data_IF_276668444670
#
_entry.id   IF_276668444670
#
_cell.length_a   1.000
_cell.length_b   1.000
_cell.length_c   1.000
_cell.angle_alpha   90.00
_cell.angle_beta   90.00
_cell.angle_gamma   90.00
#
_symmetry.space_group_name_H-M   'P 1'
#
loop_
_entity.id
_entity.type
_entity.pdbx_description
1 polymer ?
#
# COMPACT_ATOMS: atom_id res chain seq x y z
N UNK A 1 12.32 6.76 19.83
CA UNK A 1 12.43 5.99 21.16
C UNK A 1 10.66 6.09 21.42
N UNK A 2 10.64 7.17 21.10
CA UNK A 2 8.82 7.32 21.72
C UNK A 2 7.61 6.42 21.34
N UNK A 3 7.99 5.60 19.77
CA UNK A 3 7.03 4.31 19.17
C UNK A 3 7.17 3.29 19.90
N UNK A 4 8.84 2.95 20.34
CA UNK A 4 8.94 1.59 20.87
C UNK A 4 8.30 1.53 22.08
N UNK A 5 9.13 2.55 22.81
CA UNK A 5 8.21 2.18 24.23
C UNK A 5 6.66 2.34 24.24
N UNK A 6 5.88 3.05 23.35
CA UNK A 6 4.29 2.85 23.08
C UNK A 6 3.99 1.30 23.20
N UNK A 7 5.03 0.25 21.82
CA UNK A 7 4.22 -0.58 21.32
C UNK A 7 4.91 -2.11 22.38
N UNK A 8 5.83 -1.46 23.55
CA UNK A 8 6.53 -2.78 24.26
C UNK A 8 7.61 -3.58 23.50
N UNK A 9 8.04 -3.35 22.18
CA UNK A 9 9.18 -3.65 21.57
C UNK A 9 10.39 -3.06 21.24
N UNK A 10 11.49 -4.18 20.74
CA UNK A 10 13.09 -3.82 20.53
C UNK A 10 12.88 -2.70 19.03
N UNK A 11 12.52 -2.97 18.18
CA UNK A 11 12.52 -2.69 16.89
C UNK A 11 11.75 -3.00 16.71
N UNK A 12 11.28 -1.94 15.29
CA UNK A 12 10.46 -2.18 14.03
C UNK A 12 10.63 -2.90 12.55
N UNK A 13 9.87 -3.88 12.36
CA UNK A 13 10.35 -4.35 11.39
C UNK A 13 10.35 -3.26 9.96
N UNK A 14 9.76 -2.80 9.63
CA UNK A 14 9.46 -1.15 8.94
C UNK A 14 9.31 -0.16 9.48
N UNK A 15 9.56 0.86 9.26
CA UNK A 15 9.85 1.96 9.33
C UNK A 15 9.39 3.47 8.84
N UNK A 16 8.45 4.26 8.26
CA UNK A 16 8.29 4.87 7.26
C UNK A 16 8.24 6.67 7.64
N UNK A 17 8.57 7.34 6.86
CA UNK A 17 8.84 8.40 6.32
C UNK A 17 7.23 8.97 6.01
N UNK A 18 6.56 9.29 6.90
CA UNK A 18 4.92 9.52 7.32
C UNK A 18 4.41 10.63 5.67
N UNK A 19 5.43 11.18 5.29
CA UNK A 19 5.17 12.09 3.58
C UNK A 19 6.12 13.01 3.33
N UNK A 20 6.72 13.04 2.03
CA UNK A 20 7.39 13.78 1.44
C UNK A 20 7.94 15.39 2.11
N UNK A 21 9.18 16.01 2.33
CA UNK A 21 9.24 16.74 2.90
C UNK A 21 9.69 17.92 1.26
N UNK A 22 8.87 18.71 1.24
CA UNK A 22 9.37 19.95 -0.04
C UNK A 22 10.73 20.50 0.25
N UNK A 23 11.51 20.73 1.53
CA UNK A 23 12.29 21.05 1.92
C UNK A 23 13.30 20.39 1.83
N UNK A 24 14.22 20.21 0.86
CA UNK A 24 15.66 18.72 0.35
C UNK A 24 16.63 19.06 1.36
N UNK A 25 16.74 19.83 2.64
CA UNK A 25 17.43 19.89 3.86
C UNK A 25 16.85 18.78 5.22
N UNK A 26 15.55 19.09 4.52
CA UNK A 26 14.54 17.75 5.72
C UNK A 26 14.84 16.50 5.05
N UNK A 27 14.32 16.33 3.94
CA UNK A 27 14.57 14.91 3.58
C UNK A 27 15.81 14.47 3.70
N UNK A 28 16.65 15.15 3.34
CA UNK A 28 18.21 14.51 3.96
C UNK A 28 18.24 14.44 5.12
N UNK A 29 17.80 14.95 6.31
CA UNK A 29 18.16 14.77 7.21
C UNK A 29 17.28 13.73 7.91
N UNK A 30 16.13 13.80 7.06
CA UNK A 30 15.11 12.21 7.38
C UNK A 30 15.80 11.18 7.36
N UNK A 31 16.64 10.76 5.73
CA UNK A 31 17.42 10.03 5.17
C UNK A 31 18.41 9.37 6.28
N UNK A 32 19.41 10.45 6.54
CA UNK A 32 20.32 9.88 7.23
C UNK A 32 20.23 9.59 8.86
N UNK A 33 18.78 9.85 9.16
CA UNK A 33 17.90 9.39 10.57
C UNK A 33 17.48 8.04 10.75
N UNK A 34 17.09 7.43 9.06
CA UNK A 34 16.72 6.39 8.87
C UNK A 34 18.01 5.42 8.96
N UNK A 35 18.70 5.66 8.48
CA UNK A 35 20.28 4.84 8.41
C UNK A 35 20.49 4.73 9.17
N UNK A 36 20.69 5.92 10.42
CA UNK A 36 21.33 5.75 12.16
C UNK A 36 20.41 4.37 12.89
N UNK A 37 18.74 4.94 12.35
CA UNK A 37 17.59 4.14 13.37
C UNK A 37 17.95 2.34 12.70
N UNK A 38 18.22 1.80 11.68
CA UNK A 38 18.71 1.10 10.87
C UNK A 38 19.96 0.47 11.52
N UNK A 39 20.93 0.92 11.46
CA UNK A 39 22.64 0.60 12.45
C UNK A 39 22.53 0.97 13.78
N UNK A 40 21.30 1.62 14.45
CA UNK A 40 21.47 1.07 15.43
C UNK A 40 20.65 -0.02 16.14
N UNK A 41 20.01 -0.39 15.26
CA UNK A 41 18.91 -1.84 15.32
C UNK A 41 17.80 -1.86 15.61
N UNK A 42 17.32 -0.16 15.71
CA UNK A 42 16.11 0.18 15.88
C UNK A 42 14.79 0.04 15.18
N UNK A 43 14.89 -0.47 13.76
CA UNK A 43 14.20 -0.61 12.64
C UNK A 43 14.99 -1.74 11.67
N UNK A 44 14.42 -2.81 10.97
CA UNK A 44 15.21 -3.54 10.12
C UNK A 44 15.00 -3.14 8.53
N UNK A 45 13.99 -2.39 8.16
CA UNK A 45 13.47 -2.18 7.00
C UNK A 45 13.31 -0.65 7.40
N UNK A 46 13.90 0.40 5.52
CA UNK A 46 13.01 1.55 5.85
C UNK A 46 12.47 1.96 4.64
N UNK A 47 11.06 2.65 4.77
CA UNK A 47 10.13 2.96 3.71
C UNK A 47 9.95 4.34 4.09
N UNK A 48 8.87 4.65 2.93
CA UNK A 48 8.51 6.06 2.86
C UNK A 48 7.01 5.85 2.81
N UNK A 49 5.89 7.30 2.61
CA UNK A 49 4.49 7.00 2.21
C UNK A 49 4.63 8.49 1.64
N UNK A 50 3.43 8.09 0.65
CA UNK A 50 3.06 9.37 0.13
C UNK A 50 4.32 10.26 -1.12
N UNK A 51 5.33 9.46 -1.42
CA UNK A 51 6.39 9.71 -2.42
C UNK A 51 5.62 9.69 -3.53
N UNK A 52 5.82 10.76 -4.17
CA UNK A 52 5.90 10.27 -6.12
C UNK A 52 7.43 9.47 -6.11
N UNK A 53 7.20 9.15 -7.46
CA UNK A 53 8.56 8.08 -7.79
C UNK A 53 9.66 9.21 -7.88
N UNK A 54 9.41 10.17 -7.93
CA UNK A 54 10.73 11.15 -8.21
C UNK A 54 11.38 11.61 -7.23
N UNK A 55 9.77 12.10 -6.17
CA UNK A 55 10.43 11.94 -4.40
C UNK A 55 10.89 10.85 -3.97
N UNK A 56 10.41 9.85 -4.19
CA UNK A 56 11.24 8.46 -4.04
C UNK A 56 12.65 8.59 -4.24
N UNK A 57 12.82 8.69 -5.57
CA UNK A 57 14.34 8.46 -5.68
C UNK A 57 14.98 9.41 -5.20
N UNK A 58 14.87 10.63 -5.32
CA UNK A 58 15.50 11.67 -3.97
C UNK A 58 15.48 11.24 -2.94
N UNK A 59 14.85 10.65 -2.47
CA UNK A 59 15.00 10.07 -0.76
C UNK A 59 15.93 9.15 -1.20
N UNK A 60 16.15 8.28 -2.26
CA UNK A 60 16.57 6.92 -2.37
C UNK A 60 18.28 7.66 -2.56
N UNK A 61 18.63 8.37 -3.50
CA UNK A 61 19.92 8.60 -3.99
C UNK A 61 20.68 9.80 -2.59
N UNK A 62 19.95 9.46 -1.15
CA UNK A 62 20.29 10.08 -0.21
C UNK A 62 20.82 8.81 0.54
N UNK A 63 20.41 8.07 0.94
CA UNK A 63 21.01 6.97 1.31
C UNK A 63 22.56 6.21 0.73
N UNK A 64 23.04 5.58 1.59
CA UNK A 64 24.64 5.31 1.40
C UNK A 64 24.69 3.82 1.43
N UNK A 65 24.05 3.03 2.22
CA UNK A 65 24.22 1.95 2.87
C UNK A 65 22.84 1.13 2.59
N UNK A 66 21.86 1.59 2.43
CA UNK A 66 20.87 0.99 2.53
C UNK A 66 19.81 1.43 1.67
N UNK A 67 18.61 0.84 1.37
CA UNK A 67 17.32 1.35 0.75
C UNK A 67 16.50 1.19 0.77
N UNK A 68 15.10 1.81 0.54
CA UNK A 68 14.04 1.82 0.27
C UNK A 68 13.09 0.70 -0.12
N UNK A 69 12.86 -0.29 0.82
CA UNK A 69 11.70 -1.58 0.60
C UNK A 69 10.33 -1.33 0.42
N UNK A 70 10.02 0.29 0.88
CA UNK A 70 8.26 0.02 0.48
C UNK A 70 7.99 1.65 0.46
N UNK A 71 7.18 1.89 -0.41
CA UNK A 71 6.47 3.26 -0.64
C UNK A 71 4.60 2.80 -0.11
N UNK A 72 3.94 3.35 1.43
CA UNK A 72 2.74 3.55 1.45
C UNK A 72 1.58 4.42 0.68
N UNK A 73 0.98 4.42 -0.46
CA UNK A 73 0.12 4.98 -0.94
C UNK A 73 -1.27 4.79 -1.46
N UNK A 74 -1.79 5.54 -1.42
CA UNK A 74 -3.26 5.36 -1.70
C UNK A 74 -3.49 5.32 -2.95
N UNK A 75 -4.19 3.78 -2.39
CA UNK A 75 -4.93 3.41 -3.82
C UNK A 75 -6.10 2.16 -3.69
N UNK A 76 -6.88 1.78 -4.75
CA UNK A 76 -7.99 1.49 -4.31
C UNK A 76 -8.51 1.10 -6.01
N UNK A 77 -9.75 0.55 -5.88
CA UNK A 77 -10.84 0.61 -7.21
C UNK A 77 -10.95 1.96 -7.68
N UNK A 78 -11.66 2.95 -6.62
CA UNK A 78 -11.19 4.50 -7.00
C UNK A 78 -10.49 5.35 -6.76
N UNK A 79 -9.32 4.97 -6.41
CA UNK A 79 -8.51 5.46 -7.01
C UNK A 79 -6.71 4.51 -7.34
N UNK A 80 -7.28 4.66 -9.22
CA UNK A 80 -6.25 3.80 -9.32
C UNK A 80 -4.67 4.22 -9.76
N UNK A 81 -4.35 5.74 -9.98
CA UNK A 81 -3.27 6.52 -9.95
C UNK A 81 -2.31 6.37 -9.79
N UNK A 82 -1.84 5.50 -9.06
CA UNK A 82 -0.47 4.80 -8.25
C UNK A 82 -0.35 3.56 -8.94
N UNK A 83 -1.45 2.81 -9.20
CA UNK A 83 -1.85 1.29 -9.77
C UNK A 83 -1.06 1.33 -11.72
N UNK A 84 -1.74 2.41 -11.72
CA UNK A 84 -1.02 2.85 -13.39
C UNK A 84 0.47 3.58 -13.63
N UNK A 85 0.51 4.43 -13.10
CA UNK A 85 1.58 5.18 -12.72
C UNK A 85 3.03 5.19 -12.00
N UNK A 86 2.56 4.71 -10.81
CA UNK A 86 3.90 4.51 -9.94
C UNK A 86 4.11 2.51 -9.77
N UNK A 87 3.04 1.79 -9.43
CA UNK A 87 3.32 0.72 -9.71
C UNK A 87 4.64 -0.14 -10.84
N UNK A 88 4.52 0.31 -12.09
CA UNK A 88 5.11 -0.13 -12.62
C UNK A 88 6.57 0.41 -12.74
N UNK A 89 6.97 1.21 -12.02
CA UNK A 89 8.46 1.58 -11.78
C UNK A 89 8.80 0.57 -10.54
N UNK A 90 7.89 0.93 -9.27
CA UNK A 90 8.30 0.02 -7.75
C UNK A 90 8.56 -1.32 -8.32
N UNK A 91 7.58 -2.11 -9.45
CA UNK A 91 7.63 -3.31 -9.42
C UNK A 91 9.05 -3.46 -10.18
N UNK A 92 9.64 -2.43 -11.24
CA UNK A 92 11.37 -2.79 -11.61
C UNK A 92 12.44 -2.44 -10.54
N UNK A 93 12.17 -1.94 -9.36
CA UNK A 93 13.24 -1.56 -8.79
C UNK A 93 12.78 -2.81 -7.04
N UNK A 94 12.02 -3.74 -6.96
CA UNK A 94 11.49 -4.41 -6.26
C UNK A 94 10.96 -4.05 -4.99
N UNK A 95 10.52 -3.10 -4.90
CA UNK A 95 10.05 -1.40 -4.03
C UNK A 95 8.18 -2.50 -3.87
N UNK A 96 7.91 -2.57 -2.72
CA UNK A 96 6.23 -2.87 -2.03
C UNK A 96 5.47 -1.32 -2.16
N UNK A 97 4.46 -1.49 -3.04
CA UNK A 97 3.45 -0.45 -2.52
C UNK A 97 2.44 -1.05 -1.75
N UNK A 98 2.67 -0.74 -0.79
CA UNK A 98 1.74 -1.04 0.53
C UNK A 98 0.28 0.01 0.47
N UNK A 99 -0.93 -0.50 -0.14
CA UNK A 99 -1.92 0.38 -0.17
C UNK A 99 -3.26 0.34 1.37
N UNK A 100 -3.05 1.99 1.62
CA UNK A 100 -3.99 2.38 2.67
C UNK A 100 -5.13 2.53 1.59
N UNK A 101 -6.09 2.82 2.75
CA UNK A 101 -7.66 3.46 2.49
C UNK A 101 -7.94 2.36 1.72
N UNK A 102 -7.42 0.83 1.57
CA UNK A 102 -8.13 0.02 0.32
C UNK A 102 -9.59 -0.25 -0.18
N UNK A 103 -10.21 0.20 0.98
CA UNK A 103 -11.68 -0.13 0.71
C UNK A 103 -12.36 1.42 0.65
N UNK A 104 -11.76 2.31 0.68
CA UNK A 104 -12.48 3.97 1.13
C UNK A 104 -12.43 3.71 2.35
N UNK A 105 -13.54 5.49 2.45
CA UNK A 105 -13.86 5.23 3.91
C UNK A 105 -15.35 4.84 4.47
N UNK A 106 -16.44 4.10 3.15
CA UNK A 106 -17.50 3.73 3.73
C UNK A 106 -17.44 2.16 3.04
N UNK A 107 -16.51 1.24 2.98
CA UNK A 107 -16.42 -0.08 2.48
C UNK A 107 -17.43 -0.25 1.16
N UNK A 108 -16.99 1.06 0.46
CA UNK A 108 -17.95 0.82 -0.89
C UNK A 108 -19.61 0.34 -1.11
N UNK A 109 -20.39 0.59 0.72
CA UNK A 109 -21.65 0.12 0.53
C UNK A 109 -22.33 1.35 -0.37
N UNK A 110 -22.25 2.36 -1.20
CA UNK A 110 -22.56 3.03 -1.73
C UNK A 110 -22.24 3.51 -3.30
N UNK A 111 -21.49 2.17 -3.53
CA UNK A 111 -21.37 2.05 -5.07
C UNK A 111 -22.48 2.34 -6.06
N UNK A 112 -22.80 2.89 -6.92
CA UNK A 112 -23.51 2.54 -8.35
C UNK A 112 -23.14 2.66 -9.65
N UNK A 113 -23.38 2.92 -10.25
CA UNK A 113 -23.06 2.20 -11.53
C UNK A 113 -22.29 1.70 -12.64
N UNK A 114 -21.54 1.47 -13.45
CA UNK A 114 -21.11 0.77 -14.25
C UNK A 114 -19.90 0.35 -13.55
N UNK A 115 -19.49 0.15 -12.75
CA UNK A 115 -18.50 0.17 -11.94
C UNK A 115 -18.69 -0.96 -10.58
N UNK A 116 -20.47 -1.19 -10.03
CA UNK A 116 -20.67 -1.64 -9.06
C UNK A 116 -21.18 -2.88 -9.75
N UNK A 117 -21.80 -2.72 -11.33
CA UNK A 117 -22.49 -3.93 -11.90
C UNK A 117 -21.27 -4.49 -12.32
N UNK A 118 -20.06 -4.00 -12.55
CA UNK A 118 -19.22 -4.89 -13.14
C UNK A 118 -18.50 -5.79 -11.89
N UNK A 119 -18.32 -5.04 -10.40
CA UNK A 119 -18.14 -5.98 -9.28
C UNK A 119 -19.11 -6.54 -8.42
N UNK A 120 -20.03 -6.56 -8.89
CA UNK A 120 -21.17 -7.46 -8.52
C UNK A 120 -21.60 -8.75 -9.32
N UNK A 121 -21.20 -8.45 -10.79
CA UNK A 121 -20.45 -9.78 -11.67
C UNK A 121 -19.17 -10.41 -11.10
N UNK A 122 -18.35 -10.02 -11.32
CA UNK A 122 -17.03 -10.21 -10.41
C UNK A 122 -17.42 -11.08 -8.94
N UNK A 123 -17.95 -10.51 -8.36
CA UNK A 123 -18.73 -11.05 -7.01
C UNK A 123 -19.14 -12.28 -6.95
N UNK A 124 -20.35 -12.35 -7.73
CA UNK A 124 -20.71 -13.39 -8.21
C UNK A 124 -20.23 -14.38 -8.60
N UNK A 125 -19.14 -14.31 -9.50
CA UNK A 125 -18.18 -15.32 -10.11
C UNK A 125 -17.24 -16.09 -9.07
N UNK A 126 -17.00 -15.59 -8.10
CA UNK A 126 -16.17 -15.87 -6.97
C UNK A 126 -16.57 -16.60 -5.44
N UNK A 127 -17.95 -16.19 -5.69
CA UNK A 127 -19.03 -16.46 -4.62
C UNK A 127 -18.73 -15.27 -3.18
N UNK A 128 -18.23 -14.21 -3.60
CA UNK A 128 -17.21 -13.08 -2.37
C UNK A 128 -18.40 -11.57 -2.54
N UNK A 129 -17.72 -10.85 -1.55
CA UNK A 129 -18.11 -9.49 -1.79
C UNK A 129 -17.83 -8.86 -2.19
N UNK A 130 -18.02 -7.56 -2.69
CA UNK A 130 -17.08 -6.64 -3.13
C UNK A 130 -16.49 -5.86 -2.99
N UNK A 131 -16.29 -6.08 -1.32
CA UNK A 131 -14.98 -5.97 -0.59
C UNK A 131 -14.07 -6.67 -0.57
N UNK A 132 -13.99 -7.97 -0.45
CA UNK A 132 -13.14 -8.91 -1.20
C UNK A 132 -12.72 -8.39 -2.23
N UNK A 133 -13.22 -8.49 -3.51
CA UNK A 133 -12.85 -8.07 -4.63
C UNK A 133 -12.27 -6.97 -5.21
N UNK A 134 -12.70 -5.92 -3.56
CA UNK A 134 -11.90 -4.98 -3.98
C UNK A 134 -10.28 -4.99 -3.37
N UNK A 135 -10.23 -5.72 -2.73
CA UNK A 135 -8.89 -5.89 -2.18
C UNK A 135 -7.97 -6.96 -2.61
N UNK A 136 -9.04 -7.74 -3.43
CA UNK A 136 -8.11 -9.08 -4.66
C UNK A 136 -7.75 -8.54 -5.36
N UNK A 137 -8.25 -7.20 -6.03
CA UNK A 137 -7.88 -6.54 -7.13
C UNK A 137 -6.84 -5.82 -6.93
N UNK A 138 -6.47 -5.18 -5.54
CA UNK A 138 -4.97 -4.73 -5.65
C UNK A 138 -4.11 -5.67 -5.15
N UNK A 139 -4.58 -7.09 -4.67
CA UNK A 139 -3.27 -7.62 -4.56
C UNK A 139 -2.73 -8.86 -5.45
N UNK A 140 -4.23 -9.36 -6.35
CA UNK A 140 -3.56 -9.87 -7.55
C UNK A 140 -2.48 -8.90 -8.49
N UNK A 141 -1.95 -7.75 -8.20
CA UNK A 141 -1.02 -7.32 -9.42
C UNK A 141 0.23 -7.54 -8.00
N UNK A 142 1.43 -7.58 -9.19
CA UNK A 142 2.49 -8.42 -8.54
C UNK A 142 3.36 -6.81 -7.44
N UNK A 143 3.97 -6.96 -6.36
CA UNK A 143 4.54 -5.99 -5.76
C UNK A 143 3.51 -5.10 -5.03
N UNK A 144 2.41 -5.56 -4.53
CA UNK A 144 1.45 -4.46 -4.05
C UNK A 144 0.56 -5.21 -2.74
N UNK A 145 0.96 -4.73 -1.59
CA UNK A 145 0.01 -4.99 -0.25
C UNK A 145 -0.98 -3.89 0.13
N UNK A 146 -2.50 -4.23 0.51
CA UNK A 146 -3.60 -3.60 0.98
C UNK A 146 -3.23 -3.81 2.47
N UNK A 147 -3.41 -3.05 3.03
CA UNK A 147 -3.65 -2.30 4.66
C UNK A 147 -5.10 -2.51 5.55
N UNK A 148 -6.39 -3.26 5.14
CA UNK A 148 -7.62 -3.06 5.27
C UNK A 148 -7.31 -2.62 6.55
N UNK A 149 -8.41 -2.15 7.62
CA UNK A 149 -8.58 -1.77 8.80
C UNK A 149 -10.52 -2.16 9.23
N UNK A 150 -9.99 -3.07 10.20
CA UNK A 150 -12.07 -3.69 10.24
C UNK A 150 -12.12 -3.59 12.11
N UNK A 151 -12.75 -3.27 12.69
CA UNK A 151 -13.11 -3.94 14.19
C UNK A 151 -14.18 -4.63 14.33
N UNK A 152 -14.77 -5.36 13.24
CA UNK A 152 -15.53 -6.52 13.51
C UNK A 152 -15.18 -7.62 12.92
N UNK A 153 -14.64 -8.76 13.92
CA UNK A 153 -14.53 -10.15 13.25
C UNK A 153 -14.84 -10.64 11.97
N UNK A 154 -15.88 -10.73 11.35
CA UNK A 154 -17.04 -11.06 10.33
C UNK A 154 -15.75 -10.16 9.44
N UNK A 155 -15.43 -9.17 9.19
CA UNK A 155 -15.04 -8.19 8.51
C UNK A 155 -13.20 -8.99 7.95
N UNK A 156 -12.85 -9.07 9.81
CA UNK A 156 -11.63 -9.05 9.66
C UNK A 156 -11.08 -10.87 8.28
N UNK A 157 -12.25 -11.41 8.99
CA UNK A 157 -12.49 -12.98 8.23
C UNK A 157 -12.86 -12.99 6.69
N UNK A 158 -13.53 -11.89 6.44
CA UNK A 158 -13.69 -11.56 4.99
C UNK A 158 -12.64 -10.90 4.25
N UNK A 159 -11.83 -9.55 5.12
CA UNK A 159 -10.37 -9.07 4.21
C UNK A 159 -9.03 -10.38 3.96
N UNK A 160 -9.47 -11.11 4.86
CA UNK A 160 -8.34 -12.04 5.02
C UNK A 160 -8.51 -13.40 3.77
N UNK A 161 -9.85 -13.56 3.76
CA UNK A 161 -9.83 -14.49 2.50
C UNK A 161 -9.95 -14.21 1.26
N UNK A 162 -10.41 -12.55 1.11
CA UNK A 162 -9.74 -11.54 -0.20
C UNK A 162 -8.37 -12.43 -0.90
N UNK A 163 -7.19 -12.97 0.07
CA UNK A 163 -5.73 -13.30 0.09
C UNK A 163 -6.15 -14.54 -1.31
N UNK A 164 -7.26 -15.28 -1.08
CA UNK A 164 -7.57 -16.87 -2.07
C UNK A 164 -8.29 -16.17 -3.32
N UNK A 165 -8.86 -15.01 -2.79
CA UNK A 165 -9.10 -14.96 -5.01
C UNK A 165 -8.54 -14.54 -6.01
N UNK A 166 -7.80 -15.45 -6.96
CA UNK A 166 -7.23 -15.17 -7.91
C UNK A 166 -7.95 -14.57 -9.08
N UNK A 167 -8.20 -13.78 -9.49
CA UNK A 167 -8.95 -12.82 -10.34
C UNK A 167 -7.75 -12.54 -11.59
N UNK A 168 -8.81 -13.25 -12.90
CA UNK A 168 -8.21 -13.17 -14.53
C UNK A 168 -7.74 -11.99 -14.73
N UNK A 169 -7.03 -11.56 -15.60
CA UNK A 169 -6.48 -10.48 -16.99
C UNK A 169 -7.51 -9.22 -16.84
N UNK A 170 -9.23 -9.94 -17.52
CA UNK A 170 -10.09 -9.55 -18.10
C UNK A 170 -10.97 -9.01 -16.52
N UNK A 171 -10.93 -9.69 -15.31
CA UNK A 171 -11.86 -9.00 -14.25
C UNK A 171 -10.69 -7.58 -13.67
N UNK A 172 -9.28 -8.16 -13.61
CA UNK A 172 -8.57 -7.11 -13.31
C UNK A 172 -8.81 -5.75 -13.99
N UNK A 173 -8.57 -5.75 -15.21
CA UNK A 173 -9.22 -4.80 -16.68
C UNK A 173 -10.24 -4.06 -16.80
N UNK A 174 -11.07 -4.91 -16.23
CA UNK A 174 -12.58 -4.61 -15.81
C UNK A 174 -13.01 -3.38 -14.98
N UNK A 175 -12.25 -3.58 -14.23
CA UNK A 175 -12.30 -2.65 -12.86
C UNK A 175 -11.38 -1.51 -12.99
N UNK A 176 -10.22 -1.38 -14.04
CA UNK A 176 -10.22 -0.14 -14.64
C UNK A 176 -11.00 0.92 -14.85
N UNK A 177 -10.68 2.39 -14.14
CA UNK A 177 -11.46 3.16 -14.41
C UNK A 177 -10.99 4.13 -15.36
N UNK A 178 -11.41 4.99 -16.63
CA UNK A 178 -11.08 6.13 -17.54
C UNK A 178 -10.66 7.09 -16.59
#
# INVERSE_FOLDING_TARGET
NKSLERLDIKYLDLYLVHFPSFVFSKIKKHMRVMEQLLKEGKIRYIGVSNFSVEQFKEAEGLLKNSEIVANQLRANIKNQKHIHYSLPYYREEGVILTSYSPLGHRGYTNLSGELRSKLDQIAESHDATIQQIALAWLINHENVIAIPKSFRVKHIEENAAAAEIKLSEIEIKGIYNK
#
